data_IF_147601591225
#
_entry.id   IF_147601591225
#
_cell.length_a   1.000
_cell.length_b   1.000
_cell.length_c   1.000
_cell.angle_alpha   90.00
_cell.angle_beta   90.00
_cell.angle_gamma   90.00
#
_symmetry.space_group_name_H-M   'P 1'
#
loop_
_entity.id
_entity.type
_entity.pdbx_description
1 polymer ?
#
# COMPACT_ATOMS: atom_id res chain seq x y z
N UNK A 1 -5.67 -5.85 -18.23
CA UNK A 1 -5.81 -7.04 -18.33
C UNK A 1 -5.82 -7.96 -17.10
N UNK A 2 -6.02 -9.44 -17.09
CA UNK A 2 -6.07 -10.06 -16.11
C UNK A 2 -5.14 -11.41 -16.05
N UNK A 3 -4.53 -11.55 -14.90
CA UNK A 3 -3.55 -12.73 -14.41
C UNK A 3 -4.10 -13.89 -13.46
N UNK A 4 -4.89 -15.26 -13.84
CA UNK A 4 -5.41 -15.85 -12.92
C UNK A 4 -4.63 -16.00 -12.40
N UNK A 5 -4.84 -16.48 -11.12
CA UNK A 5 -4.13 -16.57 -9.40
C UNK A 5 -4.57 -17.80 -9.02
N UNK A 6 -5.72 -18.20 -8.87
CA UNK A 6 -6.40 -19.32 -8.90
C UNK A 6 -7.40 -20.05 -9.66
N UNK A 7 -7.30 -20.75 -10.05
CA UNK A 7 -7.85 -21.73 -10.86
C UNK A 7 -9.31 -22.31 -10.68
N UNK A 8 -9.19 -23.06 -9.62
CA UNK A 8 -9.83 -22.94 -8.79
C UNK A 8 -11.06 -22.63 -8.15
N UNK A 9 -10.82 -21.06 -8.00
CA UNK A 9 -12.45 -20.02 -7.73
C UNK A 9 -11.94 -19.22 -8.34
N UNK A 10 -11.59 -19.46 -9.89
CA UNK A 10 -11.48 -18.53 -10.93
C UNK A 10 -11.07 -17.04 -10.55
N UNK A 11 -10.09 -17.17 -9.36
CA UNK A 11 -9.42 -15.95 -9.09
C UNK A 11 -8.51 -14.98 -10.17
N UNK A 12 -8.61 -13.87 -10.13
CA UNK A 12 -7.94 -13.16 -11.22
C UNK A 12 -7.77 -12.04 -10.74
N UNK A 13 -6.49 -11.30 -10.89
CA UNK A 13 -6.01 -10.15 -10.80
C UNK A 13 -5.94 -9.01 -12.11
N UNK A 14 -7.07 -7.97 -11.69
CA UNK A 14 -6.74 -6.95 -12.79
C UNK A 14 -5.12 -6.50 -12.96
N UNK A 15 -4.28 -6.12 -14.07
CA UNK A 15 -2.69 -5.33 -13.89
C UNK A 15 -3.18 -4.49 -15.31
N UNK A 16 -2.83 -3.12 -14.49
CA UNK A 16 -2.59 -2.44 -15.75
C UNK A 16 -0.83 -1.44 -16.03
N UNK A 17 0.21 -2.15 -16.82
CA UNK A 17 1.41 -1.86 -17.36
C UNK A 17 1.66 -0.42 -18.29
N UNK A 18 2.52 0.22 -18.01
CA UNK A 18 2.93 1.53 -18.35
C UNK A 18 4.14 1.74 -18.78
N UNK A 19 4.80 1.31 -20.03
CA UNK A 19 6.32 1.58 -20.02
C UNK A 19 7.04 2.74 -20.19
N UNK A 20 7.93 2.77 -19.90
CA UNK A 20 8.64 4.22 -19.11
C UNK A 20 8.65 5.11 -20.42
N UNK A 21 8.58 6.10 -20.54
CA UNK A 21 8.31 6.97 -21.34
C UNK A 21 9.54 7.63 -22.00
N UNK A 22 10.49 7.84 -21.56
CA UNK A 22 12.13 7.84 -21.67
C UNK A 22 12.68 6.60 -22.70
N UNK A 23 11.76 5.61 -22.61
CA UNK A 23 12.10 3.92 -23.51
C UNK A 23 12.68 2.87 -22.38
N UNK A 24 12.20 1.47 -22.96
CA UNK A 24 12.86 0.41 -22.03
C UNK A 24 14.38 -0.22 -22.02
N UNK A 25 15.21 -0.05 -21.11
CA UNK A 25 16.41 -0.21 -21.92
C UNK A 25 16.78 -1.57 -20.13
N UNK A 26 18.32 -2.15 -20.65
CA UNK A 26 18.08 -3.29 -19.80
C UNK A 26 18.05 -2.52 -18.30
N UNK A 27 18.44 -1.41 -17.75
CA UNK A 27 18.66 -0.91 -16.52
C UNK A 27 17.18 0.12 -16.27
N UNK A 28 16.50 -0.04 -17.08
CA UNK A 28 15.08 0.76 -16.86
C UNK A 28 13.98 -0.02 -16.04
N UNK A 29 14.10 0.30 -14.30
CA UNK A 29 13.56 -0.14 -13.43
C UNK A 29 12.07 -0.95 -14.04
N UNK A 30 11.56 -1.77 -13.41
CA UNK A 30 9.97 -2.41 -12.97
C UNK A 30 9.60 -2.08 -11.52
N UNK A 31 9.05 -1.17 -11.34
CA UNK A 31 7.77 -0.77 -10.19
C UNK A 31 6.77 -1.22 -10.64
N UNK A 32 6.30 -2.40 -9.63
CA UNK A 32 4.90 -2.64 -8.97
C UNK A 32 4.72 -1.43 -8.28
N UNK A 33 3.63 -1.02 -8.04
CA UNK A 33 2.75 -0.34 -6.82
C UNK A 33 1.70 -0.98 -6.76
N UNK A 34 1.65 -0.88 -5.46
CA UNK A 34 0.22 -1.67 -4.60
C UNK A 34 -0.20 -0.71 -3.73
N UNK A 35 -1.73 -0.29 -4.15
CA UNK A 35 -2.32 0.40 -2.75
C UNK A 35 -2.77 -0.95 -1.91
N UNK A 36 -3.17 0.79 -0.71
CA UNK A 36 -3.46 -0.05 0.68
C UNK A 36 -5.10 -0.36 0.93
N UNK A 37 -5.27 -0.05 1.89
CA UNK A 37 -6.54 0.08 2.62
C UNK A 37 -6.65 -0.94 3.76
N UNK A 38 -6.60 -2.18 3.52
CA UNK A 38 -6.56 -3.08 2.94
C UNK A 38 -7.97 -3.31 1.57
N UNK A 39 -7.96 -3.03 0.17
CA UNK A 39 -8.80 -3.05 -0.39
C UNK A 39 -9.11 -2.04 -1.38
N UNK A 40 -8.34 -1.08 -1.29
CA UNK A 40 -8.30 -0.27 -2.07
C UNK A 40 -7.00 -0.27 -3.83
N UNK A 41 -8.05 0.07 -4.70
CA UNK A 41 -7.36 -0.12 -5.98
C UNK A 41 -6.06 0.29 -6.35
N UNK A 42 -4.93 0.00 -6.50
CA UNK A 42 -3.83 0.40 -7.75
C UNK A 42 -4.26 1.14 -8.63
N UNK A 43 -5.06 1.35 -9.29
CA UNK A 43 -5.41 2.74 -10.02
C UNK A 43 -5.82 3.66 -9.46
N UNK A 44 -5.96 3.87 -8.17
CA UNK A 44 -6.13 5.11 -7.54
C UNK A 44 -4.51 5.66 -7.42
N UNK A 45 -3.66 4.95 -7.51
CA UNK A 45 -2.37 5.56 -7.77
C UNK A 45 -1.93 5.64 -8.89
N UNK A 46 -2.34 4.50 -10.30
CA UNK A 46 -2.23 5.36 -11.60
C UNK A 46 -2.77 6.54 -11.91
N UNK A 47 -4.26 7.21 -11.57
CA UNK A 47 -4.88 7.90 -12.08
C UNK A 47 -4.65 9.69 -10.99
N UNK A 48 -4.37 9.26 -9.58
CA UNK A 48 -4.65 10.24 -8.56
C UNK A 48 -2.90 10.58 -7.97
N UNK A 49 -2.13 10.03 -8.40
CA UNK A 49 -0.78 9.85 -7.05
C UNK A 49 0.19 10.50 -8.26
N UNK A 50 1.06 9.13 -9.05
CA UNK A 50 2.12 9.79 -9.58
C UNK A 50 1.74 8.92 -11.43
N UNK A 51 1.44 8.45 -11.59
CA UNK A 51 1.07 8.09 -12.64
C UNK A 51 0.78 9.01 -13.57
N UNK A 52 0.98 8.02 -15.50
CA UNK A 52 1.24 8.95 -16.32
C UNK A 52 0.21 9.77 -16.46
N UNK A 53 -1.30 9.58 -16.14
CA UNK A 53 -2.28 9.99 -16.51
C UNK A 53 -3.26 10.83 -15.37
N UNK A 54 -3.68 11.31 -15.63
CA UNK A 54 -5.10 11.80 -14.88
C UNK A 54 -6.41 12.33 -14.94
N UNK A 55 -7.56 12.64 -14.61
CA UNK A 55 -8.75 12.94 -15.12
C UNK A 55 -9.45 13.76 -14.42
N UNK A 56 -9.37 14.79 -15.17
CA UNK A 56 -10.07 16.10 -15.28
C UNK A 56 -11.47 16.22 -14.16
N UNK A 57 -11.56 17.31 -14.27
CA UNK A 57 -13.07 17.75 -13.47
C UNK A 57 -14.64 17.24 -14.63
N UNK A 58 -13.94 17.46 -16.06
CA UNK A 58 -15.07 17.27 -17.04
C UNK A 58 -15.18 15.69 -17.32
N UNK A 59 -14.14 14.91 -16.87
CA UNK A 59 -14.23 13.36 -17.05
C UNK A 59 -13.14 12.91 -18.48
N UNK A 60 -12.43 14.38 -19.05
CA UNK A 60 -11.10 13.98 -19.87
C UNK A 60 -9.81 13.29 -19.11
N UNK A 61 -9.23 12.80 -20.01
CA UNK A 61 -7.87 12.41 -19.66
C UNK A 61 -6.93 13.67 -19.54
N UNK A 62 -5.73 13.06 -19.13
CA UNK A 62 -5.12 14.29 -19.19
C UNK A 62 -3.05 13.86 -19.06
N UNK A 63 -2.49 14.39 -19.54
CA UNK A 63 -1.03 13.74 -19.29
C UNK A 63 -1.01 14.56 -17.65
N UNK A 64 0.15 13.09 -16.58
CA UNK A 64 0.16 14.43 -15.37
C UNK A 64 1.51 14.77 -15.37
N UNK A 65 1.99 15.95 -15.20
CA UNK A 65 3.32 16.80 -15.71
C UNK A 65 4.12 15.99 -14.84
N UNK A 66 4.34 15.80 -13.58
CA UNK A 66 5.13 14.95 -12.84
C UNK A 66 5.08 13.52 -12.28
N UNK A 67 5.58 12.72 -13.09
CA UNK A 67 5.02 11.11 -13.45
C UNK A 67 6.36 10.39 -12.74
N UNK A 68 5.96 9.17 -11.91
CA UNK A 68 7.01 7.92 -12.47
C UNK A 68 7.38 7.39 -13.48
N UNK A 69 6.43 7.28 -14.28
CA UNK A 69 6.51 7.04 -15.60
C UNK A 69 7.67 7.80 -16.49
N UNK A 70 8.06 8.96 -16.07
CA UNK A 70 9.14 8.84 -16.97
C UNK A 70 10.24 8.16 -16.54
N UNK A 71 10.81 8.09 -15.63
CA UNK A 71 11.82 7.09 -15.69
C UNK A 71 11.72 5.32 -15.28
N UNK A 72 10.48 5.32 -14.85
CA UNK A 72 10.63 3.84 -14.67
C UNK A 72 9.15 2.96 -15.20
N UNK A 73 9.20 1.97 -15.79
CA UNK A 73 8.25 1.02 -16.11
C UNK A 73 7.30 0.63 -15.10
N UNK A 74 6.11 1.30 -15.15
CA UNK A 74 4.88 1.11 -13.74
C UNK A 74 4.24 -0.13 -14.21
N UNK A 75 3.82 -1.20 -13.22
CA UNK A 75 2.70 -1.89 -13.17
C UNK A 75 1.83 -1.64 -12.36
N UNK A 76 0.71 -1.52 -12.31
CA UNK A 76 -0.33 -0.95 -11.12
C UNK A 76 -1.03 -2.79 -11.34
N UNK A 77 -1.61 -3.24 -9.77
CA UNK A 77 -2.26 -4.51 -9.48
C UNK A 77 -2.86 -4.28 -8.58
N UNK A 78 -4.29 -4.41 -9.00
CA UNK A 78 -5.73 -4.04 -7.84
C UNK A 78 -5.00 -5.87 -7.14
N UNK A 79 -4.92 -5.11 -5.98
CA UNK A 79 -4.45 -6.55 -4.91
C UNK A 79 -5.46 -5.82 -3.38
N UNK A 80 -5.87 -6.95 -3.01
CA UNK A 80 -5.89 -8.49 -3.46
C UNK A 80 -6.60 -8.41 -4.62
N UNK A 81 -7.21 -10.14 -4.80
CA UNK A 81 -8.40 -10.36 -5.45
C UNK A 81 -9.38 -10.03 -4.60
N UNK A 82 -10.59 -9.25 -5.51
CA UNK A 82 -11.87 -8.61 -5.02
C UNK A 82 -11.64 -7.14 -4.69
N UNK A 83 -10.30 -6.50 -5.09
CA UNK A 83 -9.76 -5.10 -4.83
C UNK A 83 -10.18 -4.74 -6.93
N UNK A 84 -10.99 -3.48 -6.73
CA UNK A 84 -10.74 -2.85 -8.36
C UNK A 84 -11.39 -3.83 -9.05
N UNK A 85 -10.82 -3.77 -10.17
CA UNK A 85 -11.01 -4.91 -11.06
C UNK A 85 -11.15 -6.20 -10.81
N UNK A 86 -10.08 -6.80 -10.17
CA UNK A 86 -9.65 -7.93 -9.65
C UNK A 86 -11.00 -8.84 -8.97
N UNK A 87 -10.97 -9.66 -9.09
CA UNK A 87 -12.10 -11.01 -9.17
C UNK A 87 -11.76 -12.61 -8.82
N UNK A 88 -13.00 -12.81 -8.01
CA UNK A 88 -13.00 -14.18 -7.88
C UNK A 88 -14.70 -15.00 -8.27
N UNK A 89 -15.06 -15.83 -8.30
CA UNK A 89 -16.05 -16.99 -8.31
C UNK A 89 -16.48 -17.27 -7.16
N UNK A 90 -15.77 -17.52 -6.34
CA UNK A 90 -16.15 -18.14 -4.76
C UNK A 90 -15.22 -17.22 -3.77
N UNK A 91 -16.00 -16.95 -2.27
CA UNK A 91 -15.45 -16.52 -1.73
C UNK A 91 -14.57 -17.11 -0.75
N UNK A 92 -13.98 -18.29 -1.04
CA UNK A 92 -12.56 -18.92 -0.55
C UNK A 92 -11.51 -18.32 -1.49
N UNK A 93 -11.68 -17.48 -2.38
CA UNK A 93 -10.62 -16.79 -3.11
C UNK A 93 -10.46 -15.71 -2.67
N UNK A 94 -10.52 -15.01 -1.85
CA UNK A 94 -9.92 -13.91 -0.92
C UNK A 94 -9.05 -14.30 -0.31
N UNK A 95 -8.14 -13.46 0.04
CA UNK A 95 -6.96 -13.56 1.03
C UNK A 95 -7.45 -12.95 2.72
N UNK A 96 -6.61 -14.16 3.29
CA UNK A 96 -6.99 -14.25 4.42
C UNK A 96 -6.16 -13.45 5.55
N UNK A 97 -4.59 -13.67 4.91
CA UNK A 97 -3.53 -13.31 5.60
C UNK A 97 -2.78 -12.91 3.94
N UNK A 98 -1.86 -11.74 4.87
CA UNK A 98 0.12 -11.73 3.84
C UNK A 98 0.27 -12.85 3.26
N UNK A 99 0.18 -14.15 3.87
CA UNK A 99 0.77 -15.01 3.01
C UNK A 99 -0.09 -15.74 1.79
N UNK A 100 -1.47 -15.27 1.89
CA UNK A 100 -2.60 -15.44 0.79
C UNK A 100 -1.93 -14.33 -0.37
N UNK A 101 -2.20 -13.30 0.13
CA UNK A 101 -1.87 -12.37 -0.72
C UNK A 101 -0.28 -12.16 -1.82
N UNK A 102 0.71 -12.65 -0.35
CA UNK A 102 2.09 -12.79 -1.42
C UNK A 102 2.35 -13.68 -2.41
N UNK A 103 1.06 -14.98 -2.06
CA UNK A 103 1.22 -16.30 -2.78
C UNK A 103 0.61 -15.99 -4.18
N UNK A 104 -0.73 -14.96 -4.92
CA UNK A 104 -1.37 -14.61 -5.29
C UNK A 104 -0.41 -13.62 -6.40
N UNK A 105 0.16 -12.91 -5.63
CA UNK A 105 0.89 -11.48 -6.28
C UNK A 105 1.88 -12.46 -6.95
N UNK A 106 2.55 -13.52 -6.58
CA UNK A 106 3.74 -13.79 -7.21
C UNK A 106 3.74 -14.99 -8.24
N UNK A 107 1.96 -15.33 -8.05
CA UNK A 107 1.63 -15.74 -8.99
C UNK A 107 1.33 -14.69 -10.57
N UNK A 108 0.87 -14.00 -10.02
CA UNK A 108 0.52 -12.80 -11.00
C UNK A 108 1.74 -12.28 -11.30
N UNK A 109 2.68 -11.79 -10.97
CA UNK A 109 4.39 -11.77 -11.39
C UNK A 109 4.96 -12.51 -12.05
N UNK A 110 5.23 -13.89 -11.99
CA UNK A 110 5.51 -14.90 -12.58
C UNK A 110 4.96 -15.16 -14.21
N UNK A 111 3.60 -14.99 -13.85
CA UNK A 111 2.63 -14.91 -15.27
C UNK A 111 3.03 -13.69 -16.28
N UNK A 112 3.16 -12.16 -15.52
CA UNK A 112 3.45 -11.01 -16.16
C UNK A 112 4.57 -11.48 -16.55
N UNK A 113 5.95 -11.82 -15.95
CA UNK A 113 7.57 -11.84 -16.20
C UNK A 113 7.64 -12.65 -17.63
N UNK A 114 6.86 -13.96 -17.73
CA UNK A 114 6.28 -15.11 -18.99
C UNK A 114 5.59 -14.23 -20.16
N UNK A 115 4.88 -13.31 -20.15
CA UNK A 115 4.69 -12.44 -21.15
C UNK A 115 5.24 -11.38 -21.62
N UNK A 116 5.57 -10.84 -20.41
CA UNK A 116 6.40 -9.72 -21.05
C UNK A 116 7.97 -9.67 -20.98
N UNK A 117 8.73 -10.87 -21.33
CA UNK A 117 9.44 -10.95 -21.64
C UNK A 117 10.97 -10.42 -21.10
N UNK A 118 10.79 -9.30 -22.07
CA UNK A 118 11.56 -8.17 -22.76
C UNK A 118 11.72 -6.91 -21.12
N UNK A 119 11.36 -7.50 -20.10
CA UNK A 119 11.04 -6.90 -18.77
C UNK A 119 11.81 -7.51 -17.70
N UNK A 120 11.80 -9.17 -18.22
CA UNK A 120 12.18 -9.97 -16.90
C UNK A 120 13.34 -9.73 -16.26
N UNK A 121 14.77 -9.25 -17.35
CA UNK A 121 16.08 -8.62 -16.90
C UNK A 121 16.32 -7.60 -16.04
N UNK A 122 15.09 -6.62 -16.16
CA UNK A 122 15.18 -5.27 -15.90
C UNK A 122 15.45 -5.37 -14.35
N UNK A 123 15.67 -4.35 -13.35
CA UNK A 123 15.84 -3.86 -11.96
C UNK A 123 14.63 -4.18 -11.59
N UNK A 124 13.62 -5.32 -10.44
CA UNK A 124 12.38 -4.99 -9.97
C UNK A 124 12.17 -4.49 -8.94
N UNK A 125 11.49 -3.26 -8.83
CA UNK A 125 11.16 -2.86 -7.06
C UNK A 125 9.78 -2.92 -7.18
N UNK A 126 9.30 -3.56 -5.96
CA UNK A 126 8.31 -3.88 -5.25
C UNK A 126 7.79 -2.01 -4.28
N UNK A 127 6.77 -1.46 -5.13
CA UNK A 127 6.39 -0.11 -3.99
C UNK A 127 4.99 -0.33 -3.11
N UNK A 128 4.43 0.61 -2.72
CA UNK A 128 2.92 0.97 -2.39
C UNK A 128 3.05 1.82 -1.22
N UNK A 129 2.02 1.93 -0.73
CA UNK A 129 1.45 2.54 0.45
C UNK A 129 0.68 2.38 1.46
N UNK A 130 0.42 2.84 2.55
CA UNK A 130 -0.32 2.88 3.45
C UNK A 130 -0.74 0.71 4.05
N UNK A 131 -1.76 0.45 3.81
CA UNK A 131 -1.55 -1.36 4.20
C UNK A 131 -0.30 -1.89 2.73
N UNK A 132 -0.36 -1.17 1.76
CA UNK A 132 0.94 -1.39 0.90
C UNK A 132 2.28 -1.58 2.22
N UNK A 133 2.44 -1.23 2.77
CA UNK A 133 3.30 -1.32 4.10
C UNK A 133 3.67 -2.64 4.62
N UNK A 134 2.58 -3.53 4.30
CA UNK A 134 2.79 -4.97 4.33
C UNK A 134 2.68 -6.07 3.13
N UNK A 135 1.84 -5.52 2.04
CA UNK A 135 2.16 -6.19 0.69
C UNK A 135 3.30 -6.20 0.34
N UNK A 136 3.67 -4.97 0.39
CA UNK A 136 5.12 -4.75 -0.28
C UNK A 136 6.69 -5.45 0.20
N UNK A 137 6.42 -5.71 1.92
CA UNK A 137 7.41 -6.90 2.27
C UNK A 137 7.09 -7.99 2.32
N UNK A 138 5.61 -8.30 2.27
CA UNK A 138 5.21 -9.88 1.93
C UNK A 138 5.48 -10.68 0.92
N UNK A 139 5.19 -9.79 -0.38
CA UNK A 139 5.60 -10.05 -1.91
C UNK A 139 7.55 -10.01 -1.88
N UNK A 140 7.67 -9.39 -1.38
CA UNK A 140 9.34 -9.37 -1.61
C UNK A 140 9.95 -10.35 -0.69
N UNK A 141 9.43 -11.08 0.39
CA UNK A 141 10.02 -12.26 1.27
C UNK A 141 9.60 -13.27 -0.07
N UNK A 142 8.66 -13.25 -0.50
CA UNK A 142 8.20 -14.73 -1.33
C UNK A 142 9.06 -14.64 -2.09
N UNK A 143 9.36 -13.56 -3.01
CA UNK A 143 9.99 -13.45 -4.28
C UNK A 143 11.72 -14.02 -4.04
N UNK A 144 11.97 -13.04 -2.49
CA UNK A 144 13.28 -13.61 -1.88
C UNK A 144 13.66 -15.54 -1.85
N UNK A 145 12.33 -15.76 -1.51
CA UNK A 145 12.72 -17.15 -1.08
C UNK A 145 12.73 -17.87 -2.42
N UNK A 146 11.81 -18.01 -3.41
CA UNK A 146 11.47 -18.49 -4.61
C UNK A 146 12.35 -18.47 -5.46
N UNK A 147 13.39 -17.46 -5.18
CA UNK A 147 14.30 -16.91 -6.37
C UNK A 147 15.78 -17.66 -5.77
N UNK A 148 15.81 -18.57 -4.11
CA UNK A 148 16.54 -18.70 -3.79
C UNK A 148 16.46 -20.64 -4.42
N UNK A 149 15.33 -21.68 -5.17
CA UNK A 149 15.03 -22.19 -5.29
C UNK A 149 15.79 -22.75 -7.00
N UNK A 150 16.67 -23.32 -7.01
CA UNK A 150 17.64 -24.02 -8.05
C UNK A 150 16.60 -24.62 -9.70
N UNK A 151 15.38 -24.55 -9.19
CA UNK A 151 14.06 -25.05 -10.57
C UNK A 151 13.75 -24.16 -10.29
N UNK A 152 13.59 -22.57 -10.07
CA UNK A 152 12.42 -21.66 -10.08
C UNK A 152 12.69 -21.36 -11.83
N UNK A 153 11.70 -21.36 -12.23
CA UNK A 153 11.31 -21.21 -13.93
C UNK A 153 11.51 -19.67 -14.30
N UNK A 154 10.93 -18.54 -13.21
CA UNK A 154 11.09 -17.14 -13.47
C UNK A 154 11.55 -16.67 -12.43
N UNK A 155 13.13 -16.58 -12.78
CA UNK A 155 13.60 -15.62 -11.39
C UNK A 155 13.30 -13.99 -11.47
N UNK A 156 12.88 -13.40 -10.59
CA UNK A 156 12.53 -12.03 -10.56
C UNK A 156 13.60 -11.03 -10.10
N UNK A 157 14.54 -10.25 -11.20
CA UNK A 157 15.56 -9.57 -10.29
C UNK A 157 14.97 -8.28 -9.47
N UNK A 158 14.37 -9.03 -8.54
CA UNK A 158 14.40 -7.92 -6.93
C UNK A 158 15.38 -7.31 -6.40
N UNK A 159 15.31 -5.96 -6.50
CA UNK A 159 16.40 -5.08 -6.34
C UNK A 159 16.37 -4.33 -5.11
N UNK A 160 14.95 -3.96 -4.56
CA UNK A 160 14.16 -3.06 -3.99
C UNK A 160 12.80 -2.84 -3.49
N UNK A 161 12.88 -2.04 -2.53
CA UNK A 161 11.36 -1.88 -1.92
C UNK A 161 11.09 -0.35 -1.46
N UNK A 162 10.10 -0.47 -1.52
CA UNK A 162 9.68 1.43 -1.27
C UNK A 162 8.85 1.19 -0.27
N UNK A 163 8.12 2.16 0.50
CA UNK A 163 6.98 2.16 1.64
C UNK A 163 6.64 3.47 1.88
N UNK A 164 5.68 3.83 1.45
CA UNK A 164 5.11 5.27 1.37
C UNK A 164 4.13 5.00 3.06
N UNK A 165 4.20 5.91 3.65
CA UNK A 165 3.31 5.76 5.04
C UNK A 165 2.92 4.17 5.16
N UNK A 166 3.68 3.55 5.30
CA UNK A 166 3.61 2.33 5.60
C UNK A 166 2.74 1.60 6.76
N UNK A 167 1.85 0.78 6.85
CA UNK A 167 1.27 0.03 8.75
C UNK A 167 1.89 -1.23 7.71
N UNK A 168 3.08 -1.40 9.17
CA UNK A 168 3.98 -2.49 8.79
C UNK A 168 4.14 -3.37 10.32
N UNK A 169 4.14 -2.78 11.42
CA UNK A 169 3.85 -2.99 12.57
C UNK A 169 3.10 -2.54 13.40
N UNK A 170 1.94 -2.88 13.39
CA UNK A 170 0.32 -2.44 14.05
C UNK A 170 1.01 -2.18 15.85
N UNK A 171 2.15 -2.88 16.51
CA UNK A 171 2.41 -3.47 17.91
C UNK A 171 2.73 -2.12 18.15
N UNK A 172 3.54 -1.55 17.34
CA UNK A 172 4.68 -0.22 17.41
C UNK A 172 3.82 1.02 16.93
N UNK A 173 3.31 0.54 16.26
CA UNK A 173 2.51 2.18 15.17
C UNK A 173 1.32 3.06 16.25
N UNK A 174 0.77 1.27 16.91
CA UNK A 174 -0.40 2.45 17.49
C UNK A 174 -0.09 2.85 19.19
N UNK A 175 0.21 4.38 18.83
CA UNK A 175 0.77 4.77 19.95
C UNK A 175 0.41 6.65 19.43
N UNK A 176 -1.02 7.12 19.13
CA UNK A 176 -1.33 8.10 18.34
C UNK A 176 -1.29 9.59 19.34
N UNK A 177 -1.38 8.97 20.74
CA UNK A 177 -1.62 10.00 21.61
C UNK A 177 -0.56 11.45 22.08
N UNK A 178 0.60 10.91 21.73
CA UNK A 178 1.57 11.88 22.03
C UNK A 178 1.70 12.97 20.58
N UNK A 179 1.41 12.40 19.15
CA UNK A 179 1.46 12.56 18.13
C UNK A 179 0.67 13.48 18.12
N UNK A 180 -0.82 13.69 18.38
CA UNK A 180 -1.97 14.39 18.32
C UNK A 180 -1.81 15.18 19.21
N UNK A 181 -1.44 15.25 20.55
CA UNK A 181 -1.40 16.16 20.90
C UNK A 181 -0.28 17.08 20.95
N UNK A 182 0.43 17.17 20.52
CA UNK A 182 1.85 17.70 20.22
C UNK A 182 1.81 18.15 18.77
N UNK A 183 0.81 18.24 17.92
CA UNK A 183 0.23 18.59 17.29
C UNK A 183 -1.25 19.89 17.65
N UNK A 184 -1.19 20.12 18.70
CA UNK A 184 -2.68 20.69 19.25
C UNK A 184 -3.64 20.29 19.03
N UNK A 185 -4.23 18.69 18.65
CA UNK A 185 -5.75 18.28 18.02
C UNK A 185 -6.71 17.98 18.88
N UNK A 186 -5.88 17.51 20.38
CA UNK A 186 -6.13 16.91 21.57
C UNK A 186 -5.80 17.98 22.61
N UNK A 187 -6.69 17.42 23.94
CA UNK A 187 -6.41 18.05 25.15
C UNK A 187 -5.92 16.77 26.14
N UNK A 188 -5.28 17.31 27.40
CA UNK A 188 -4.93 16.48 28.26
C UNK A 188 -6.16 15.21 28.34
N UNK A 189 -6.95 15.67 28.61
CA UNK A 189 -8.64 14.24 29.07
C UNK A 189 -8.65 13.73 28.22
N UNK A 190 -8.61 13.86 26.19
CA UNK A 190 -8.07 13.24 25.08
C UNK A 190 -6.98 12.74 24.78
N UNK A 191 -5.81 13.02 25.49
CA UNK A 191 -4.75 12.59 25.87
C UNK A 191 -4.55 10.94 26.58
N UNK A 192 -5.59 11.08 27.43
CA UNK A 192 -5.37 10.04 28.71
C UNK A 192 -6.27 9.01 27.79
N UNK A 193 -7.46 9.31 27.12
CA UNK A 193 -8.33 8.77 26.78
C UNK A 193 -7.34 7.58 25.51
N UNK A 194 -6.85 8.47 24.38
CA UNK A 194 -6.16 8.09 23.75
C UNK A 194 -4.67 7.09 24.18
N UNK A 195 -4.94 7.24 24.80
CA UNK A 195 -3.35 6.58 24.87
C UNK A 195 -3.86 5.39 25.77
N UNK A 196 -4.83 5.29 26.48
CA UNK A 196 -5.66 4.07 27.38
C UNK A 196 -6.45 2.85 26.05
N UNK A 197 -6.79 3.65 25.15
CA UNK A 197 -7.52 2.95 24.03
C UNK A 197 -6.46 2.28 23.29
N UNK A 198 -5.28 3.13 22.93
CA UNK A 198 -4.20 2.67 22.21
C UNK A 198 -3.26 1.42 22.57
N UNK A 199 -3.00 1.89 24.61
CA UNK A 199 -2.66 0.39 25.15
C UNK A 199 -3.20 -0.94 25.09
N UNK A 200 -4.78 -0.74 25.03
CA UNK A 200 -5.67 -1.78 24.88
C UNK A 200 -5.90 -2.54 23.30
N UNK A 201 -5.57 -1.57 22.55
CA UNK A 201 -5.32 -2.30 21.08
C UNK A 201 -3.97 -3.07 21.26
N UNK A 202 -2.86 -2.72 21.89
CA UNK A 202 -1.61 -3.35 21.74
C UNK A 202 -1.78 -4.37 22.90
N UNK A 203 -2.71 -4.38 24.15
CA UNK A 203 -2.55 -5.57 24.87
C UNK A 203 -3.31 -6.36 23.43
N UNK A 204 -4.40 -6.37 23.19
CA UNK A 204 -5.01 -7.33 22.15
C UNK A 204 -4.16 -7.67 20.95
N UNK A 205 -3.65 -7.08 20.27
CA UNK A 205 -1.99 -7.51 19.28
C UNK A 205 -1.39 -8.44 20.12
N UNK A 206 -0.78 -8.01 21.28
CA UNK A 206 -0.38 -9.25 22.12
C UNK A 206 -1.10 -10.25 22.66
N UNK A 207 -2.36 -10.67 22.78
CA UNK A 207 -2.85 -11.94 22.75
C UNK A 207 -3.88 -12.61 21.54
N UNK A 208 -3.39 -11.68 20.79
CA UNK A 208 -3.38 -12.49 19.38
C UNK A 208 -5.14 -12.18 19.08
N UNK A 209 -5.50 -11.74 19.54
CA UNK A 209 -7.16 -11.05 19.17
C UNK A 209 -7.10 -10.09 18.49
N UNK A 210 -7.09 -10.50 17.05
CA UNK A 210 -6.76 -9.00 16.16
C UNK A 210 -8.35 -8.33 15.58
N UNK A 211 -9.00 -9.41 15.83
CA UNK A 211 -10.83 -8.51 15.45
C UNK A 211 -10.91 -7.60 16.16
N UNK A 212 -10.31 -7.81 17.50
CA UNK A 212 -10.53 -7.01 18.89
C UNK A 212 -9.81 -5.60 18.93
N UNK A 213 -8.55 -5.22 18.36
CA UNK A 213 -8.00 -4.82 18.06
C UNK A 213 -8.02 -3.81 16.52
N UNK A 214 -8.89 -4.77 16.29
CA UNK A 214 -9.52 -3.62 14.78
C UNK A 214 -10.48 -2.98 15.69
N UNK A 215 -11.58 -3.45 15.98
CA UNK A 215 -12.74 -3.27 16.72
C UNK A 215 -12.30 -1.64 17.40
N UNK A 216 -11.60 -1.85 18.21
CA UNK A 216 -11.51 -0.79 19.32
C UNK A 216 -10.69 0.67 18.13
N UNK A 217 -9.63 -0.22 17.17
CA UNK A 217 -9.22 0.98 16.52
C UNK A 217 -10.04 1.71 15.31
N UNK A 218 -11.09 1.09 15.08
CA UNK A 218 -12.27 2.09 13.57
C UNK A 218 -12.98 2.84 14.93
N UNK A 219 -13.45 2.26 16.21
CA UNK A 219 -13.82 3.06 16.84
C UNK A 219 -12.99 4.44 17.48
N UNK A 220 -11.72 4.31 17.51
CA UNK A 220 -10.62 5.19 17.81
C UNK A 220 -10.65 6.95 16.55
N UNK A 221 -9.87 5.77 15.70
CA UNK A 221 -9.74 6.44 14.25
C UNK A 221 -10.40 6.21 12.74
N UNK A 222 -10.46 5.33 12.80
CA UNK A 222 -11.06 5.44 10.77
C UNK A 222 -12.62 5.90 11.15
N UNK A 223 -13.23 4.69 12.03
CA UNK A 223 -15.04 4.92 12.17
C UNK A 223 -15.85 4.35 10.79
N UNK A 224 -15.31 3.29 9.72
CA UNK A 224 -15.95 3.16 8.57
C UNK A 224 -16.76 1.59 8.97
N UNK A 225 -16.53 1.03 9.45
CA UNK A 225 -17.40 -0.50 10.15
C UNK A 225 -18.40 -0.10 10.97
N UNK A 226 -18.19 1.14 11.88
CA UNK A 226 -18.87 1.73 13.22
C UNK A 226 -20.35 2.19 12.50
N UNK A 227 -21.39 2.46 13.29
CA UNK A 227 -22.74 2.91 13.07
C UNK A 227 -22.48 4.67 13.38
N UNK A 228 -21.63 4.90 14.08
CA UNK A 228 -20.98 6.61 14.59
C UNK A 228 -19.99 7.36 14.23
N UNK A 229 -19.39 8.11 14.37
CA UNK A 229 -18.59 8.70 14.34
C UNK A 229 -16.99 8.06 14.96
N UNK A 230 -15.75 8.14 15.21
CA UNK A 230 -14.96 7.82 15.19
C UNK A 230 -14.85 8.63 16.57
N UNK A 231 -14.25 8.48 17.66
CA UNK A 231 -13.49 9.29 18.48
C UNK A 231 -12.51 9.88 18.07
N UNK A 232 -11.34 10.03 17.38
CA UNK A 232 -10.84 10.77 16.85
C UNK A 232 -11.72 12.04 15.59
N UNK A 233 -12.18 11.72 15.13
CA UNK A 233 -13.48 12.59 14.14
C UNK A 233 -14.39 13.76 14.86
N UNK A 234 -14.74 12.93 16.23
CA UNK A 234 -15.42 13.91 17.38
C UNK A 234 -14.56 14.65 17.97
N UNK A 235 -13.81 14.16 18.26
CA UNK A 235 -12.83 15.50 19.33
C UNK A 235 -12.04 16.61 18.59
N UNK A 236 -11.31 16.16 16.99
CA UNK A 236 -10.24 17.06 16.34
C UNK A 236 -11.56 17.98 15.18
N UNK A 237 -13.03 17.10 15.21
CA UNK A 237 -14.22 17.76 13.93
C UNK A 237 -13.06 17.41 12.67
N UNK A 238 -12.08 16.28 12.17
CA UNK A 238 -11.35 16.28 11.14
C UNK A 238 -11.73 14.63 10.54
N UNK A 239 -12.53 14.69 9.56
CA UNK A 239 -12.15 13.16 8.78
C UNK A 239 -11.45 12.43 8.12
N UNK A 240 -10.30 13.77 7.86
CA UNK A 240 -9.16 13.44 6.49
C UNK A 240 -7.99 13.39 7.62
N UNK A 241 -7.85 11.63 8.76
CA UNK A 241 -6.35 11.75 9.18
C UNK A 241 -5.50 11.43 8.34
N UNK A 242 -5.27 11.51 6.93
CA UNK A 242 -4.43 11.29 5.97
C UNK A 242 -3.89 12.64 5.74
N UNK A 243 -3.99 13.93 6.18
CA UNK A 243 -4.02 15.31 5.88
C UNK A 243 -4.48 15.51 7.47
N UNK A 244 -4.06 16.15 8.51
CA UNK A 244 -4.71 17.20 9.21
C UNK A 244 -4.74 18.90 9.00
N UNK A 245 -4.24 19.05 7.75
CA UNK A 245 -4.70 20.29 7.15
C UNK A 245 -6.23 20.36 6.40
N UNK A 246 -6.12 19.49 5.94
CA UNK A 246 -8.06 18.94 5.54
C UNK A 246 -8.92 18.75 6.81
N UNK A 247 -10.52 19.09 6.55
CA UNK A 247 -11.34 18.83 7.28
C UNK A 247 -11.68 17.67 6.66
N UNK A 248 -12.51 17.33 5.17
CA UNK A 248 -13.13 15.84 4.73
C UNK A 248 -11.75 15.52 3.56
N UNK A 249 -11.82 13.96 3.24
CA UNK A 249 -11.39 13.47 2.63
C UNK A 249 -11.83 13.84 1.07
N UNK A 250 -10.97 14.84 0.18
CA UNK A 250 -11.17 14.93 -1.11
C UNK A 250 -12.20 14.12 -1.96
N UNK A 251 -13.04 14.99 -2.80
CA UNK A 251 -14.26 14.37 -3.80
C UNK A 251 -13.35 13.78 -5.40
N UNK A 252 -12.02 14.29 -5.66
CA UNK A 252 -11.62 13.78 -6.78
C UNK A 252 -11.24 12.28 -6.97
N UNK A 253 -11.24 11.97 -6.01
CA UNK A 253 -11.37 10.59 -5.58
C UNK A 253 -12.51 9.56 -6.61
N UNK A 254 -13.97 10.66 -6.96
CA UNK A 254 -14.73 10.22 -7.54
C UNK A 254 -14.32 9.97 -9.22
N UNK A 255 -13.47 11.12 -10.26
CA UNK A 255 -13.55 11.44 -11.33
C UNK A 255 -12.87 10.31 -12.29
N UNK A 256 -11.88 9.41 -11.60
CA UNK A 256 -11.24 8.14 -11.99
C UNK A 256 -12.18 7.22 -12.23
N UNK A 257 -12.60 6.83 -10.65
CA UNK A 257 -13.78 5.65 -10.97
C UNK A 257 -15.36 6.10 -11.69
N UNK A 258 -15.64 6.84 -11.98
CA UNK A 258 -16.97 7.59 -13.47
C UNK A 258 -15.69 7.27 -14.73
N UNK A 259 -14.80 7.71 -14.90
CA UNK A 259 -14.01 7.47 -15.69
C UNK A 259 -13.74 5.76 -16.54
N UNK A 260 -13.53 4.91 -15.59
CA UNK A 260 -13.30 3.74 -15.70
C UNK A 260 -14.23 3.20 -15.66
N UNK A 261 -15.31 2.95 -14.77
CA UNK A 261 -16.42 2.48 -14.89
C UNK A 261 -17.22 3.07 -16.40
N UNK A 262 -17.34 3.77 -17.19
CA UNK A 262 -18.11 4.58 -18.29
C UNK A 262 -17.88 3.25 -19.37
N UNK A 263 -18.94 2.61 -19.82
CA UNK A 263 -19.35 1.83 -20.99
C UNK A 263 -18.21 1.80 -21.87
N UNK A 264 -18.18 2.81 -22.47
CA UNK A 264 -17.06 2.98 -23.82
C UNK A 264 -15.48 2.66 -23.20
N UNK A 265 -15.31 3.10 -22.32
CA UNK A 265 -14.04 3.09 -21.53
C UNK A 265 -13.27 1.85 -21.13
N UNK A 266 -14.46 1.31 -20.00
CA UNK A 266 -14.74 -0.44 -20.34
C UNK A 266 -13.95 -1.47 -20.93
N UNK A 267 -14.08 -1.25 -22.47
CA UNK A 267 -13.86 -2.13 -23.19
C UNK A 267 -12.36 -1.97 -23.45
N UNK A 268 -11.65 -0.31 -23.91
CA UNK A 268 -10.35 -0.24 -23.84
C UNK A 268 -9.21 -0.83 -22.84
N UNK A 269 -10.08 -0.61 -21.63
CA UNK A 269 -9.10 -1.18 -20.52
C UNK A 269 -9.27 -3.04 -20.24
N UNK A 270 -9.74 -3.49 -21.37
CA UNK A 270 -10.35 -4.92 -21.22
C UNK A 270 -10.67 -5.77 -20.11
N UNK A 271 -12.11 -5.07 -19.10
CA UNK A 271 -12.63 -5.70 -18.14
C UNK A 271 -13.75 -5.67 -18.40
N UNK A 272 -14.50 -6.14 -19.89
CA UNK A 272 -15.29 -6.39 -19.97
C UNK A 272 -17.19 -5.52 -19.22
N UNK A 273 -17.72 -7.01 -18.73
CA UNK A 273 -18.76 -6.20 -18.10
C UNK A 273 -18.64 -6.55 -16.36
N UNK A 274 -17.05 -7.02 -16.01
CA UNK A 274 -16.74 -6.91 -14.45
C UNK A 274 -17.23 -5.71 -13.98
N UNK A 275 -17.69 -6.06 -12.20
CA UNK A 275 -17.91 -4.97 -11.80
C UNK A 275 -16.93 -4.01 -11.25
N UNK A 276 -16.76 -2.94 -10.73
CA UNK A 276 -15.21 -2.15 -10.21
C UNK A 276 -15.97 -2.53 -8.84
N UNK A 277 -15.25 -2.99 -7.96
CA UNK A 277 -14.76 -3.10 -6.20
C UNK A 277 -14.78 -2.32 -5.83
N UNK A 278 -15.08 -1.23 -5.11
CA UNK A 278 -14.40 -0.08 -4.05
C UNK A 278 -14.99 -0.64 -2.53
N UNK A 279 -15.65 -2.00 -2.27
CA UNK A 279 -16.33 -2.00 -1.01
C UNK A 279 -15.18 -2.60 0.03
N UNK A 280 -15.77 -2.61 0.98
CA UNK A 280 -15.02 -2.86 2.20
C UNK A 280 -14.93 -4.55 2.16
N UNK A 281 -15.46 -5.30 1.67
CA UNK A 281 -15.31 -6.95 1.35
C UNK A 281 -14.27 -7.50 1.45
N UNK A 282 -12.71 -7.02 0.90
CA UNK A 282 -11.62 -7.39 1.07
C UNK A 282 -10.42 -6.81 2.33
N UNK A 283 -11.32 -5.97 3.19
CA UNK A 283 -10.71 -5.46 4.75
C UNK A 283 -11.73 -6.35 5.23
N UNK A 284 -12.73 -6.89 5.28
CA UNK A 284 -13.72 -7.48 6.34
C UNK A 284 -12.63 -8.85 6.16
N UNK A 285 -12.50 -9.39 5.10
CA UNK A 285 -12.03 -10.67 4.58
C UNK A 285 -10.30 -10.56 5.57
N UNK A 286 -9.48 -9.49 5.50
CA UNK A 286 -8.58 -9.16 5.80
C UNK A 286 -8.49 -8.43 7.70
N UNK A 287 -9.63 -8.91 8.07
CA UNK A 287 -9.76 -8.54 9.56
C UNK A 287 -8.86 -8.67 10.48
N UNK A 288 -8.53 -9.95 10.59
CA UNK A 288 -7.61 -10.86 11.29
C UNK A 288 -5.90 -10.19 11.04
N UNK A 289 -5.59 -10.00 9.55
CA UNK A 289 -4.63 -9.76 9.59
C UNK A 289 -3.99 -8.17 10.06
N UNK A 290 -4.87 -7.12 9.69
CA UNK A 290 -4.93 -5.87 9.98
C UNK A 290 -4.07 -5.72 11.00
N UNK A 291 -4.11 -5.71 12.45
CA UNK A 291 -3.16 -5.73 13.55
C UNK A 291 -2.20 -6.85 13.40
N UNK A 292 -1.96 -8.09 12.84
CA UNK A 292 -0.69 -8.49 12.34
C UNK A 292 0.60 -7.32 12.01
N UNK A 293 1.58 -8.05 12.99
CA UNK A 293 3.10 -7.03 12.54
C UNK A 293 3.76 -8.24 11.00
N UNK A 294 4.21 -7.62 10.68
CA UNK A 294 5.14 -8.66 8.80
C UNK A 294 6.21 -8.59 10.23
N UNK A 295 6.20 -10.46 10.34
CA UNK A 295 7.14 -11.00 10.92
C UNK A 295 9.09 -10.11 10.68
N UNK A 296 9.22 -9.53 11.77
CA UNK A 296 10.93 -9.15 12.13
C UNK A 296 11.97 -9.80 11.45
N UNK A 297 11.94 -10.95 11.61
CA UNK A 297 12.76 -12.33 10.78
C UNK A 297 12.76 -11.97 8.99
N UNK A 298 11.37 -11.74 8.55
CA UNK A 298 11.26 -11.43 6.96
C UNK A 298 12.05 -10.12 6.78
N UNK A 299 11.42 -9.06 7.84
CA UNK A 299 11.83 -6.97 7.69
C UNK A 299 13.42 -7.44 7.39
N UNK A 300 14.39 -8.52 8.82
CA UNK A 300 15.58 -8.26 8.52
C UNK A 300 16.38 -8.69 7.53
N UNK A 301 15.55 -10.03 6.74
CA UNK A 301 16.03 -10.38 5.71
C UNK A 301 15.84 -9.64 4.37
N UNK A 302 15.01 -9.12 4.42
CA UNK A 302 14.89 -7.53 3.26
C UNK A 302 15.75 -6.61 3.60
N UNK A 303 16.13 -6.35 4.02
CA UNK A 303 16.85 -5.29 5.08
C UNK A 303 18.30 -5.38 5.02
N UNK A 304 18.69 -6.68 4.48
CA UNK A 304 20.26 -7.37 4.44
C UNK A 304 20.52 -7.66 3.16
N UNK A 305 19.33 -7.42 2.27
CA UNK A 305 19.96 -8.24 0.94
C UNK A 305 18.95 -7.11 -0.13
N UNK A 306 18.78 -6.26 0.41
CA UNK A 306 17.87 -5.30 -1.29
C UNK A 306 17.65 -4.01 -0.44
N UNK A 307 17.87 -2.94 -1.28
CA UNK A 307 17.57 -1.13 -1.54
C UNK A 307 16.25 -1.29 -0.80
N UNK A 308 16.09 -0.32 0.79
CA UNK A 308 14.75 -0.34 1.27
C UNK A 308 14.96 1.08 0.93
N UNK A 309 13.57 1.62 1.06
CA UNK A 309 13.58 3.17 0.68
C UNK A 309 12.16 3.12 2.00
N UNK A 310 12.09 3.59 2.95
CA UNK A 310 10.75 4.34 3.79
C UNK A 310 10.26 5.64 3.74
N UNK A 311 9.75 6.32 3.30
CA UNK A 311 8.97 7.99 3.05
C UNK A 311 7.69 8.20 3.72
N UNK A 312 7.54 9.04 4.68
CA UNK A 312 6.40 9.57 5.19
C UNK A 312 5.84 10.72 4.58
N UNK A 313 4.67 11.09 4.46
CA UNK A 313 4.11 12.57 4.20
C UNK A 313 4.34 12.99 5.82
N UNK A 314 4.47 13.94 6.63
CA UNK A 314 4.36 15.07 6.93
C UNK A 314 2.97 15.49 8.25
N UNK A 315 2.14 15.06 7.15
CA UNK A 315 0.90 15.38 7.47
C UNK A 315 0.07 14.12 7.85
N UNK A 316 0.40 13.31 7.34
CA UNK A 316 -0.46 11.70 8.07
C UNK A 316 -0.68 11.57 9.28
N UNK A 317 -1.78 11.20 9.78
CA UNK A 317 -2.25 10.54 11.41
C UNK A 317 -1.62 9.04 11.27
N UNK A 318 -2.19 8.74 10.35
CA UNK A 318 -2.92 7.36 10.55
C UNK A 318 -1.83 6.30 10.72
N UNK A 319 -0.84 7.05 9.41
CA UNK A 319 0.87 6.12 9.34
C UNK A 319 1.95 7.02 9.65
N UNK A 320 1.93 7.83 10.39
CA UNK A 320 2.90 9.30 10.83
C UNK A 320 4.10 8.47 10.80
N UNK A 321 5.33 9.46 10.19
CA UNK A 321 6.94 8.90 10.65
C UNK A 321 6.90 8.63 12.11
N UNK A 322 6.71 9.31 12.75
CA UNK A 322 6.99 8.92 14.46
C UNK A 322 6.84 7.83 15.03
N UNK A 323 5.78 7.27 13.95
CA UNK A 323 4.76 5.80 14.35
C UNK A 323 5.34 4.81 13.75
N UNK A 324 6.23 5.13 12.08
CA UNK A 324 7.07 4.33 11.57
C UNK A 324 8.17 4.08 12.11
N UNK A 325 9.14 5.21 12.93
CA UNK A 325 10.40 5.21 13.39
C UNK A 325 10.28 4.29 14.40
N UNK A 326 9.56 4.16 15.25
CA UNK A 326 9.08 3.18 16.19
C UNK A 326 9.66 1.67 16.29
N UNK A 327 9.34 1.05 15.20
CA UNK A 327 9.09 -0.21 15.01
C UNK A 327 10.75 -0.23 13.95
N UNK A 328 11.47 0.70 12.81
CA UNK A 328 12.32 0.60 12.15
C UNK A 328 13.37 0.74 13.55
N UNK A 329 13.53 1.32 14.62
CA UNK A 329 14.22 1.53 15.90
C UNK A 329 14.62 -0.09 16.74
N UNK A 330 13.73 -0.55 16.39
CA UNK A 330 13.62 -2.38 17.09
C UNK A 330 13.93 -3.20 16.24
N UNK A 331 14.17 -3.12 15.22
CA UNK A 331 14.52 -3.96 13.98
C UNK A 331 16.45 -4.28 14.15
N UNK A 332 16.37 -5.57 14.00
CA UNK A 332 17.39 -5.67 14.31
C UNK A 332 18.25 -6.28 12.61
N UNK A 333 19.40 -5.41 12.36
CA UNK A 333 19.51 -5.96 10.93
C UNK A 333 21.29 -5.79 10.96
N UNK A 334 21.80 -6.19 9.67
CA UNK A 334 23.45 -5.62 9.74
C UNK A 334 23.94 -4.57 9.50
N UNK A 335 23.20 -3.24 9.33
CA UNK A 335 23.49 -2.08 9.44
C UNK A 335 22.06 -1.29 10.68
N UNK A 336 22.04 -1.74 11.66
CA UNK A 336 20.94 -1.59 12.49
C UNK A 336 21.31 -0.44 13.81
N UNK A 337 22.59 -0.67 13.56
CA UNK A 337 23.63 0.28 14.34
C UNK A 337 23.74 1.64 13.98
N UNK A 338 24.14 1.42 12.69
CA UNK A 338 24.69 2.76 11.58
C UNK A 338 23.77 3.81 11.29
N UNK A 339 22.73 2.63 11.08
CA UNK A 339 21.74 3.60 10.54
C UNK A 339 21.06 4.77 12.03
N UNK A 340 20.70 4.22 13.56
CA UNK A 340 20.86 5.07 14.24
C UNK A 340 21.77 5.87 14.45
N UNK A 341 23.15 5.98 14.18
CA UNK A 341 24.11 6.87 14.84
C UNK A 341 24.05 7.50 13.33
N UNK A 342 23.41 7.67 12.09
CA UNK A 342 23.85 8.39 11.08
C UNK A 342 22.67 9.53 11.31
N UNK A 343 23.35 11.11 11.10
CA UNK A 343 23.04 12.29 11.05
C UNK A 343 21.72 12.19 10.11
N UNK A 344 20.73 12.74 10.60
CA UNK A 344 19.38 13.97 9.26
C UNK A 344 20.45 13.86 8.80
N UNK A 345 19.72 14.25 7.65
CA UNK A 345 20.03 15.46 6.24
C UNK A 345 19.00 15.79 6.43
N UNK A 346 18.85 17.08 5.43
CA UNK A 346 17.80 18.08 5.06
C UNK A 346 17.76 17.59 3.74
N UNK A 347 16.99 16.74 2.69
CA UNK A 347 17.22 16.49 1.69
C UNK A 347 16.27 17.70 0.76
N UNK A 348 17.04 18.37 0.00
CA UNK A 348 16.43 19.43 -1.05
C UNK A 348 15.93 18.95 -2.40
N UNK A 349 14.84 19.19 -2.79
CA UNK A 349 14.49 19.33 -4.51
C UNK A 349 15.21 20.62 -4.91
N UNK A 350 15.69 20.84 -6.22
CA UNK A 350 16.30 21.31 -7.07
C UNK A 350 15.16 22.56 -7.51
N UNK A 351 14.38 23.06 -7.18
CA UNK A 351 13.52 23.84 -8.23
C UNK A 351 13.46 23.77 -9.74
N UNK A 352 14.80 23.81 -10.24
CA UNK A 352 15.03 23.61 -12.01
C UNK A 352 14.88 22.35 -12.65
N UNK A 353 14.31 21.51 -11.89
CA UNK A 353 13.81 20.20 -12.13
C UNK A 353 12.55 20.19 -12.30
N UNK A 354 11.50 21.04 -12.08
CA UNK A 354 10.21 21.35 -11.91
C UNK A 354 9.65 22.44 -13.05
N UNK A 355 10.99 22.70 -13.91
CA UNK A 355 10.13 23.68 -14.76
C UNK A 355 8.69 22.64 -15.75
N UNK A 356 7.79 23.26 -15.28
CA UNK A 356 6.86 22.47 -15.65
C UNK A 356 5.90 23.48 -15.75
#
# INVERSE_FOLDING_TARGET
GYLTVNKQYNSNMFFWFFPAQNGNKPDTPVMLWLQGGPGAPSLFGLFNEHGPIQVNDDGSLAERPITWNSLYNLLYIDNPVGTGYSFTSNDDGYARSEDDVARDLYSALTQFFQIYTDYASNPFYVTGESYGGKYVPSIGYKIHVENQDPQVKVKINLVGLSMGNGWTDPYRQYVYGPLLYQIGLIDDNQLFYINLQSDLVRYAISQKRFSDAFTISDSLIDGDLINTTSYFTNVTGLRAYYNYLQTDVSSSISNYVKFITNIDRRRQIHVGNLTFHEDNKVELMLINDVFQSIPSEQLTILFNNYKILIYNGLLDIICAESLTLNWIADLQWSHSNEYKNTSRYIWKLLFEMLDI
#
